data_IF_861927722257
#
_entry.id   IF_861927722257
#
_cell.length_a   1.000
_cell.length_b   1.000
_cell.length_c   1.000
_cell.angle_alpha   90.00
_cell.angle_beta   90.00
_cell.angle_gamma   90.00
#
_symmetry.space_group_name_H-M   'P 1'
#
loop_
_entity.id
_entity.type
_entity.pdbx_description
1 polymer ?
#
# COMPACT_ATOMS: atom_id res chain seq x y z
N UNK A 1 -21.06 -41.67 37.48
CA UNK A 1 -20.32 -40.13 38.11
C UNK A 1 -18.91 -40.82 37.30
N UNK A 2 -19.26 -39.97 35.92
CA UNK A 2 -18.60 -38.91 35.26
C UNK A 2 -17.56 -37.70 36.19
N UNK A 3 -17.45 -36.84 35.52
CA UNK A 3 -16.87 -35.79 36.05
C UNK A 3 -14.82 -35.77 36.02
N UNK A 4 -14.31 -36.61 35.05
CA UNK A 4 -12.88 -35.94 34.96
C UNK A 4 -12.17 -36.03 33.25
N UNK A 5 -13.47 -36.15 32.55
CA UNK A 5 -13.16 -35.62 31.12
C UNK A 5 -13.38 -34.42 30.62
N UNK A 6 -14.20 -33.85 31.41
CA UNK A 6 -14.35 -32.61 31.98
C UNK A 6 -12.77 -31.10 31.67
N UNK A 7 -11.62 -31.68 31.73
CA UNK A 7 -10.67 -30.89 31.68
C UNK A 7 -9.18 -30.66 30.49
N UNK A 8 -10.22 -31.17 29.19
CA UNK A 8 -9.29 -31.17 28.05
C UNK A 8 -10.13 -30.03 27.15
N UNK A 9 -11.10 -29.13 27.72
CA UNK A 9 -11.85 -28.17 26.94
C UNK A 9 -11.88 -26.91 27.51
N UNK A 10 -10.45 -26.55 28.12
CA UNK A 10 -10.28 -25.15 28.39
C UNK A 10 -9.34 -24.11 27.38
N UNK A 11 -10.15 -23.93 26.65
CA UNK A 11 -9.67 -22.47 25.91
C UNK A 11 -8.32 -22.34 25.03
N UNK A 12 -8.48 -23.05 23.89
CA UNK A 12 -8.24 -22.43 22.91
C UNK A 12 -9.17 -22.18 21.47
N UNK A 13 -9.75 -21.20 21.71
CA UNK A 13 -10.12 -20.84 21.19
C UNK A 13 -10.07 -18.82 21.36
N UNK A 14 -9.11 -18.25 21.82
CA UNK A 14 -8.69 -16.95 21.27
C UNK A 14 -9.56 -16.95 20.20
N UNK A 15 -10.91 -16.78 19.68
CA UNK A 15 -11.34 -16.01 18.49
C UNK A 15 -11.05 -15.02 18.24
N UNK A 16 -9.89 -14.88 17.43
CA UNK A 16 -9.43 -13.55 16.31
C UNK A 16 -10.42 -13.14 15.90
N UNK A 17 -11.72 -12.71 16.30
CA UNK A 17 -12.65 -11.49 15.41
C UNK A 17 -11.54 -10.72 14.89
N UNK A 18 -11.02 -11.12 13.72
CA UNK A 18 -10.23 -9.67 12.60
C UNK A 18 -11.82 -9.32 12.25
N UNK A 19 -12.11 -8.38 12.55
CA UNK A 19 -12.79 -7.20 12.57
C UNK A 19 -12.29 -6.49 10.96
N UNK A 20 -12.98 -7.09 9.97
CA UNK A 20 -12.86 -6.89 8.76
C UNK A 20 -13.74 -5.80 7.94
N UNK A 21 -13.18 -4.72 8.91
CA UNK A 21 -13.66 -3.07 8.43
C UNK A 21 -12.70 -2.96 7.33
N UNK A 22 -14.00 -2.71 6.11
CA UNK A 22 -13.61 -2.12 5.37
C UNK A 22 -12.17 -1.82 4.86
N UNK A 23 -12.15 -2.23 3.90
CA UNK A 23 -11.50 -2.11 2.59
C UNK A 23 -12.86 -1.59 1.58
N UNK A 24 -13.21 -0.55 1.93
CA UNK A 24 -13.48 0.32 1.41
C UNK A 24 -12.30 0.24 0.10
N UNK A 25 -12.42 0.17 -1.31
CA UNK A 25 -11.56 -0.08 -2.61
C UNK A 25 -11.71 1.74 -2.16
N UNK A 26 -10.92 2.62 -2.03
CA UNK A 26 -10.71 3.88 -2.44
C UNK A 26 -10.24 3.94 -4.06
N UNK A 27 -11.48 3.63 -4.77
CA UNK A 27 -11.39 4.84 -5.94
C UNK A 27 -11.14 5.65 -5.46
N UNK A 28 -9.85 6.14 -5.56
CA UNK A 28 -10.01 7.33 -5.29
C UNK A 28 -9.54 7.56 -6.92
N UNK A 29 -11.21 8.23 -7.21
CA UNK A 29 -11.72 8.82 -8.03
C UNK A 29 -10.55 10.33 -8.35
N UNK A 30 -10.22 10.04 -9.44
CA UNK A 30 -9.00 11.00 -9.67
C UNK A 30 -9.60 12.58 -8.68
N UNK A 31 -9.32 13.03 -7.48
CA UNK A 31 -9.58 14.26 -7.70
C UNK A 31 -8.27 15.72 -8.96
N UNK A 32 -9.37 15.34 -9.81
CA UNK A 32 -8.75 16.99 -10.99
C UNK A 32 -7.71 15.72 -11.74
N UNK A 33 -8.16 15.17 -13.42
CA UNK A 33 -7.07 14.59 -14.26
C UNK A 33 -6.30 15.53 -14.48
N UNK A 34 -5.37 16.72 -13.55
CA UNK A 34 -4.24 17.29 -13.36
C UNK A 34 -3.01 16.69 -12.94
N UNK A 35 -3.02 15.38 -12.60
CA UNK A 35 -2.04 14.61 -11.38
C UNK A 35 -1.56 13.52 -12.38
N UNK A 36 -0.64 12.82 -12.68
CA UNK A 36 -0.18 11.74 -12.81
C UNK A 36 1.07 11.03 -12.15
N UNK A 37 1.23 9.87 -11.57
CA UNK A 37 1.99 8.74 -11.31
C UNK A 37 2.94 8.82 -11.99
N UNK A 38 4.92 9.42 -11.73
CA UNK A 38 6.21 8.86 -12.22
C UNK A 38 6.74 8.42 -11.26
N UNK A 39 6.94 7.32 -11.76
CA UNK A 39 7.90 6.13 -11.22
C UNK A 39 9.30 6.26 -11.56
N UNK A 40 10.44 5.61 -10.83
CA UNK A 40 11.63 5.72 -11.20
C UNK A 40 12.29 6.81 -10.20
N UNK A 41 12.05 7.63 -10.01
CA UNK A 41 12.37 9.24 -9.33
C UNK A 41 12.73 9.16 -7.93
N UNK A 42 11.55 8.28 -7.19
CA UNK A 42 11.77 8.74 -5.92
C UNK A 42 13.13 8.20 -4.95
N UNK A 43 13.01 8.88 -3.82
CA UNK A 43 14.12 8.73 -3.10
C UNK A 43 13.97 7.18 -2.01
N UNK A 44 14.63 6.83 -1.50
CA UNK A 44 14.56 5.61 -0.57
C UNK A 44 13.65 6.87 0.56
N UNK A 45 12.31 6.44 0.47
CA UNK A 45 11.09 6.74 2.15
C UNK A 45 10.74 7.72 1.59
N UNK A 46 10.71 8.29 0.38
CA UNK A 46 10.26 9.61 -0.15
C UNK A 46 9.32 9.21 -1.52
N UNK A 47 8.57 8.19 -1.60
CA UNK A 47 7.66 8.01 -2.25
C UNK A 47 6.13 8.69 -2.03
N UNK A 48 4.68 8.41 -2.98
CA UNK A 48 3.70 9.04 -2.57
C UNK A 48 3.22 7.52 -1.82
N UNK A 49 1.57 8.02 -1.33
CA UNK A 49 0.64 7.03 -1.37
C UNK A 49 0.31 6.37 -1.63
N UNK A 50 -0.45 4.89 -1.95
CA UNK A 50 -1.18 4.05 -3.00
C UNK A 50 0.24 3.69 -4.33
N UNK A 51 1.15 3.21 -3.66
CA UNK A 51 1.94 2.32 -4.56
C UNK A 51 1.63 1.30 -4.75
N UNK A 52 2.22 0.30 -5.96
CA UNK A 52 1.76 -0.80 -6.46
C UNK A 52 2.24 -1.91 -5.25
N UNK A 53 2.75 -1.43 -3.99
CA UNK A 53 3.72 -2.44 -3.57
C UNK A 53 3.65 -2.01 -1.43
N UNK A 54 2.69 -1.05 -1.61
CA UNK A 54 2.66 -0.31 0.04
C UNK A 54 1.67 0.65 -0.31
N UNK A 55 0.68 0.57 0.71
CA UNK A 55 -0.14 1.37 1.39
C UNK A 55 -0.04 3.15 1.62
N UNK A 56 1.18 3.48 2.28
CA UNK A 56 1.38 4.21 2.65
C UNK A 56 2.66 4.99 2.15
N UNK A 57 2.95 6.27 2.06
CA UNK A 57 4.13 7.29 1.81
C UNK A 57 5.20 7.07 2.46
N UNK A 58 6.35 6.80 2.04
CA UNK A 58 8.07 6.66 2.53
C UNK A 58 8.30 5.36 2.58
N UNK A 59 7.38 4.10 1.62
CA UNK A 59 8.31 2.96 1.76
C UNK A 59 9.04 2.30 0.80
N UNK A 60 9.32 3.00 -0.44
CA UNK A 60 10.66 2.81 -1.10
C UNK A 60 11.60 2.37 -0.28
N UNK A 61 12.01 1.14 -0.55
CA UNK A 61 13.39 1.26 -0.09
C UNK A 61 14.64 1.20 -0.58
N UNK A 62 14.54 1.57 -1.27
CA UNK A 62 16.59 2.50 -2.06
C UNK A 62 15.38 3.37 -2.83
N UNK A 63 16.73 4.01 -3.28
CA UNK A 63 16.31 5.87 -4.76
C UNK A 63 15.87 4.61 -5.82
N UNK A 64 15.20 5.41 -6.95
CA UNK A 64 14.65 5.13 -7.84
C UNK A 64 14.05 3.49 -7.98
N UNK A 65 13.43 3.31 -6.97
CA UNK A 65 12.57 2.29 -6.76
C UNK A 65 11.49 2.40 -8.03
N UNK A 66 11.12 1.19 -9.02
CA UNK A 66 10.77 1.34 -10.10
C UNK A 66 9.42 1.09 -10.24
N UNK A 67 8.74 0.54 -9.02
CA UNK A 67 7.50 1.03 -8.75
C UNK A 67 6.98 1.40 -7.66
N UNK A 68 7.73 2.67 -7.01
CA UNK A 68 7.54 3.73 -6.16
C UNK A 68 7.12 4.75 -7.17
N UNK A 69 6.00 5.48 -6.80
CA UNK A 69 5.86 6.76 -7.92
C UNK A 69 5.75 7.90 -7.22
N UNK A 70 5.98 9.39 -7.54
CA UNK A 70 6.14 10.38 -6.70
C UNK A 70 4.43 10.93 -7.68
N UNK A 71 3.43 11.61 -7.10
CA UNK A 71 2.56 12.35 -7.82
C UNK A 71 2.74 13.66 -8.30
N UNK A 72 2.78 13.66 -9.56
CA UNK A 72 3.01 14.95 -10.24
C UNK A 72 1.89 15.82 -10.91
N UNK A 73 1.93 17.02 -11.11
CA UNK A 73 1.00 17.82 -12.73
C UNK A 73 1.62 16.87 -13.48
N UNK A 74 0.32 16.84 -14.53
CA UNK A 74 0.59 16.33 -16.08
C UNK A 74 2.06 16.56 -16.47
N UNK A 75 2.28 16.19 -17.43
CA UNK A 75 3.17 15.96 -18.76
C UNK A 75 4.86 16.64 -17.72
N UNK A 76 4.91 16.55 -16.47
CA UNK A 76 6.06 16.77 -15.74
C UNK A 76 7.07 15.95 -15.64
N UNK A 77 6.48 14.38 -15.85
CA UNK A 77 7.35 12.98 -15.37
C UNK A 77 8.51 12.90 -16.74
N UNK A 78 7.66 13.09 -17.94
CA UNK A 78 8.24 13.11 -19.39
C UNK A 78 9.25 13.93 -19.31
N UNK A 79 9.35 15.25 -18.20
CA UNK A 79 10.45 16.12 -18.07
C UNK A 79 11.73 15.53 -17.42
N UNK A 80 11.36 15.01 -16.76
CA UNK A 80 12.16 14.38 -15.64
C UNK A 80 13.30 13.01 -15.85
N UNK A 81 14.67 13.26 -15.91
CA UNK A 81 15.43 11.97 -16.51
C UNK A 81 15.18 11.04 -15.60
N UNK A 82 15.01 9.66 -16.07
CA UNK A 82 14.02 8.20 -15.51
C UNK A 82 12.86 8.33 -14.87
N UNK A 83 12.41 9.60 -15.26
CA UNK A 83 10.56 9.30 -14.96
C UNK A 83 10.34 8.35 -15.70
N UNK A 84 9.12 7.35 -15.59
CA UNK A 84 8.26 6.99 -15.99
C UNK A 84 6.73 6.90 -16.04
N UNK A 85 5.52 6.92 -16.53
CA UNK A 85 4.47 7.04 -16.23
C UNK A 85 3.95 5.21 -16.23
N UNK A 86 4.81 4.59 -16.11
CA UNK A 86 4.34 3.25 -16.15
C UNK A 86 5.38 2.23 -15.11
N UNK A 87 4.52 1.49 -13.90
CA UNK A 87 5.64 0.99 -13.16
C UNK A 87 6.37 -0.40 -13.55
N UNK A 88 7.65 -0.16 -13.06
CA UNK A 88 8.38 -1.88 -13.76
C UNK A 88 8.60 -2.33 -12.88
#
# INVERSE_FOLDING_TARGET
>A
MMTRDKLIQSVMTAFFVLVATGSSAADTKDASGATEKCYGIAKKGMNDCATATASCASSATKDKQKDAFILLPKGLCDRIVGGSLKAE
#
